data_IF_114295519921
#
_entry.id   IF_114295519921
#
_cell.length_a   1.000
_cell.length_b   1.000
_cell.length_c   1.000
_cell.angle_alpha   90.00
_cell.angle_beta   90.00
_cell.angle_gamma   90.00
#
_symmetry.space_group_name_H-M   'P 1'
#
loop_
_entity.id
_entity.type
_entity.pdbx_description
1 polymer ?
#
# COMPACT_ATOMS: atom_id res chain seq x y z
N UNK A 1 -11.26 6.62 -7.42
CA UNK A 1 -10.57 5.61 -6.31
C UNK A 1 -11.41 4.29 -6.21
N UNK A 2 -12.61 3.76 -6.51
CA UNK A 2 -12.97 2.62 -6.29
C UNK A 2 -12.85 1.10 -7.27
N UNK A 3 -13.26 1.40 -8.56
CA UNK A 3 -13.25 -0.12 -9.56
C UNK A 3 -11.68 -0.30 -9.76
N UNK A 4 -11.09 0.21 -9.84
CA UNK A 4 -9.78 -0.39 -10.35
C UNK A 4 -8.96 -1.24 -8.90
N UNK A 5 -9.09 -0.26 -7.78
CA UNK A 5 -8.50 -1.21 -6.87
C UNK A 5 -9.67 -2.34 -6.18
N UNK A 6 -11.04 -2.21 -6.13
CA UNK A 6 -11.69 -3.20 -5.65
C UNK A 6 -11.55 -4.52 -6.98
N UNK A 7 -11.15 -4.41 -8.11
CA UNK A 7 -11.06 -5.28 -9.11
C UNK A 7 -9.79 -6.27 -8.70
N UNK A 8 -8.71 -5.22 -8.05
CA UNK A 8 -7.16 -5.86 -8.47
C UNK A 8 -6.49 -5.72 -7.02
N UNK A 9 -6.94 -5.64 -6.13
CA UNK A 9 -6.25 -5.82 -4.79
C UNK A 9 -6.81 -7.31 -4.19
N UNK A 10 -5.80 -7.34 -3.62
CA UNK A 10 -6.29 -9.00 -2.47
C UNK A 10 -6.37 -8.66 -1.09
N UNK A 11 -6.33 -9.20 -0.24
CA UNK A 11 -5.71 -9.20 1.45
C UNK A 11 -4.87 -9.36 2.14
N UNK A 12 -3.96 -10.49 1.15
CA UNK A 12 -3.00 -11.37 1.39
C UNK A 12 -1.64 -11.01 0.87
N UNK A 13 -0.28 -10.42 1.48
CA UNK A 13 0.53 -10.03 0.59
C UNK A 13 1.10 -11.14 -0.22
N UNK A 14 2.06 -10.71 -1.63
CA UNK A 14 2.07 -11.87 -2.41
C UNK A 14 3.62 -12.32 -1.88
N UNK A 15 4.46 -11.61 -1.14
CA UNK A 15 5.55 -11.69 -0.16
C UNK A 15 5.30 -11.48 1.44
N UNK A 16 5.99 -11.87 2.56
CA UNK A 16 6.06 -11.47 3.92
C UNK A 16 6.01 -10.00 4.03
N UNK A 17 5.53 -9.44 4.64
CA UNK A 17 4.92 -8.22 5.04
C UNK A 17 4.68 -7.79 6.35
N UNK A 18 4.92 -6.76 6.93
CA UNK A 18 4.38 -6.61 8.27
C UNK A 18 3.03 -5.64 8.20
N UNK A 19 2.60 -5.02 7.45
CA UNK A 19 1.36 -4.33 6.94
C UNK A 19 0.29 -5.34 6.69
N UNK A 20 -0.93 -4.41 6.93
CA UNK A 20 -2.23 -5.11 6.62
C UNK A 20 -3.18 -4.37 6.31
N UNK A 21 -4.53 -4.95 5.73
CA UNK A 21 -5.12 -3.58 4.98
C UNK A 21 -6.12 -3.01 6.14
N UNK A 22 -6.32 -1.86 5.96
CA UNK A 22 -6.74 -1.21 7.12
C UNK A 22 -6.20 -0.64 8.00
N UNK A 23 -4.33 -0.74 8.28
CA UNK A 23 -3.94 0.00 8.73
C UNK A 23 -3.55 1.43 8.51
N UNK A 24 -2.98 2.48 9.38
CA UNK A 24 -2.77 3.69 8.87
C UNK A 24 -1.24 4.24 8.81
N UNK A 25 -0.91 4.29 7.47
CA UNK A 25 0.48 5.22 7.89
C UNK A 25 0.53 6.55 7.32
N UNK A 26 1.75 6.88 7.51
CA UNK A 26 2.52 7.81 7.10
C UNK A 26 3.31 7.58 5.78
N UNK A 27 3.05 8.02 4.52
CA UNK A 27 4.21 7.52 3.33
C UNK A 27 5.07 8.17 3.00
N UNK A 28 6.23 8.32 2.20
CA UNK A 28 7.02 9.24 2.00
C UNK A 28 6.97 8.62 0.25
N UNK A 29 6.31 9.85 -0.36
CA UNK A 29 6.25 10.03 -1.95
C UNK A 29 7.49 10.01 -2.82
N UNK A 30 7.33 10.23 -4.02
CA UNK A 30 8.20 10.06 -5.19
C UNK A 30 9.53 11.53 -5.00
N UNK A 31 8.72 12.34 -3.93
CA UNK A 31 9.15 13.60 -4.02
C UNK A 31 10.01 13.99 -2.71
N UNK A 32 9.87 13.09 -1.83
CA UNK A 32 10.93 13.10 -0.23
C UNK A 32 9.30 13.44 0.62
N UNK A 33 8.36 14.05 0.53
CA UNK A 33 7.40 14.84 1.50
C UNK A 33 6.66 13.44 1.88
N UNK A 34 6.74 13.81 3.77
CA UNK A 34 5.92 12.75 4.36
C UNK A 34 4.57 13.11 3.97
N UNK A 35 3.47 12.23 4.15
CA UNK A 35 1.99 12.31 3.81
C UNK A 35 0.85 11.22 4.75
N UNK A 36 0.98 12.11 6.16
CA UNK A 36 0.40 11.32 7.30
C UNK A 36 -1.22 10.42 6.45
N UNK A 37 -1.54 10.05 7.24
CA UNK A 37 -2.86 9.25 7.53
C UNK A 37 -3.70 8.45 6.99
N UNK A 38 -2.68 8.27 6.03
CA UNK A 38 -3.69 7.42 4.63
C UNK A 38 -3.28 5.59 4.77
N UNK A 39 -4.53 4.99 4.62
CA UNK A 39 -5.23 3.57 4.90
C UNK A 39 -4.69 2.70 3.70
N UNK A 40 -3.86 1.93 4.17
CA UNK A 40 -3.85 0.57 3.70
C UNK A 40 -5.18 0.09 2.74
N UNK A 41 -4.89 -0.35 1.69
CA UNK A 41 -6.33 -0.56 0.78
C UNK A 41 -5.90 -2.60 1.01
N UNK A 42 -5.20 -2.75 0.48
CA UNK A 42 -4.68 -4.06 0.32
C UNK A 42 -3.12 -4.44 -0.64
N UNK A 43 -3.22 -5.42 -1.73
CA UNK A 43 -1.77 -5.41 -1.98
C UNK A 43 -2.36 -5.96 -2.97
N UNK A 44 -1.19 -6.40 -4.24
CA UNK A 44 -0.98 -6.66 -5.60
C UNK A 44 -1.41 -7.70 -5.58
N UNK A 45 -1.78 -8.97 -6.35
CA UNK A 45 -2.15 -10.37 -6.67
C UNK A 45 -1.04 -11.13 -7.25
N UNK A 46 0.24 -10.06 -7.58
CA UNK A 46 1.16 -10.76 -8.27
C UNK A 46 2.40 -9.71 -8.48
N UNK A 47 3.74 -10.23 -8.35
CA UNK A 47 4.93 -8.88 -8.23
C UNK A 47 5.34 -9.03 -9.61
N UNK A 48 4.91 -8.19 -10.59
CA UNK A 48 6.23 -7.78 -11.86
C UNK A 48 7.14 -7.51 -11.59
N UNK A 49 8.03 -8.62 -11.77
CA UNK A 49 9.64 -8.79 -11.36
C UNK A 49 10.24 -7.52 -12.32
N UNK A 50 10.01 -7.18 -13.72
CA UNK A 50 10.60 -6.01 -14.47
C UNK A 50 10.08 -4.73 -14.27
N UNK A 51 8.96 -4.83 -13.12
CA UNK A 51 8.24 -3.34 -12.98
C UNK A 51 8.23 -2.77 -11.11
N UNK A 52 9.18 -2.42 -11.53
CA UNK A 52 8.96 -1.74 -9.36
C UNK A 52 8.71 -3.12 -8.70
N UNK A 53 9.34 -4.31 -8.10
CA UNK A 53 9.44 -5.39 -8.13
C UNK A 53 8.96 -5.28 -6.24
N UNK A 54 9.58 -4.01 -5.65
CA UNK A 54 9.43 -3.76 -4.49
C UNK A 54 8.34 -3.09 -4.19
N UNK A 55 7.22 -2.49 -5.35
CA UNK A 55 6.19 -1.53 -4.70
C UNK A 55 4.83 -2.78 -5.12
N UNK A 56 4.14 -2.89 -4.10
CA UNK A 56 3.07 -3.87 -3.91
C UNK A 56 1.92 -3.72 -2.91
N UNK A 57 1.67 -2.55 -1.86
CA UNK A 57 0.71 -2.01 -1.17
C UNK A 57 0.13 -0.76 -2.15
N UNK A 58 -1.54 -1.05 -2.08
CA UNK A 58 -1.97 -0.04 -2.42
C UNK A 58 -2.71 0.61 -1.58
N UNK A 59 -2.90 2.01 -1.71
CA UNK A 59 -3.18 3.20 -0.30
C UNK A 59 -4.43 3.61 -1.33
N UNK A 60 -5.18 4.61 0.16
CA UNK A 60 -6.45 5.09 -0.04
C UNK A 60 -5.51 6.51 0.21
N UNK A 61 -5.22 7.46 -1.28
CA UNK A 61 -5.05 8.49 -1.40
C UNK A 61 -4.87 8.92 -2.67
N UNK A 62 -4.29 10.05 -3.06
CA UNK A 62 -4.76 10.66 -4.59
C UNK A 62 -4.27 9.27 -6.09
N UNK A 63 -2.90 8.92 -5.33
CA UNK A 63 -2.47 8.14 -6.45
C UNK A 63 -2.89 6.49 -6.33
N UNK A 64 -4.25 6.22 -5.62
CA UNK A 64 -4.17 4.80 -5.42
C UNK A 64 -4.31 3.75 -6.27
N UNK A 65 -3.93 4.18 -7.74
CA UNK A 65 -3.37 3.07 -8.78
C UNK A 65 -2.07 2.69 -8.69
N UNK A 66 -1.32 3.32 -7.83
CA UNK A 66 -0.06 3.19 -8.12
C UNK A 66 0.30 2.69 -6.43
N UNK A 67 1.41 1.35 -6.34
CA UNK A 67 1.29 0.24 -5.49
C UNK A 67 2.81 1.08 -4.93
N UNK A 68 2.85 1.01 -3.51
CA UNK A 68 3.95 1.40 -2.95
C UNK A 68 4.76 0.56 -2.30
N UNK A 69 5.97 0.60 -2.08
CA UNK A 69 6.81 -0.20 -1.44
C UNK A 69 7.28 -0.28 -0.34
N UNK A 70 6.83 -1.34 1.03
CA UNK A 70 7.11 -0.97 2.66
C UNK A 70 8.07 -0.26 2.88
N UNK A 71 9.10 0.13 2.60
CA UNK A 71 10.20 0.72 2.73
C UNK A 71 9.73 2.42 2.92
N UNK A 72 8.78 2.73 2.02
CA UNK A 72 7.94 3.99 2.01
C UNK A 72 7.15 4.16 3.22
N UNK A 73 6.75 3.29 3.86
CA UNK A 73 5.37 3.22 5.39
C UNK A 73 6.27 3.38 6.27
N UNK A 74 5.62 4.01 7.19
CA UNK A 74 5.58 4.11 8.74
C UNK A 74 4.31 3.72 9.01
N UNK A 75 4.17 2.52 9.94
CA UNK A 75 2.96 2.23 10.77
C UNK A 75 2.58 3.51 11.46
N UNK A 76 1.54 4.12 12.03
CA UNK A 76 1.01 5.06 12.55
C UNK A 76 -0.24 3.96 13.67
N UNK A 77 -0.97 4.17 12.68
CA UNK A 77 -2.04 2.65 13.89
C UNK A 77 -2.59 1.63 13.17
N UNK A 78 -2.40 0.43 14.32
CA UNK A 78 -3.46 -0.68 13.63
C UNK A 78 -4.54 -0.55 14.18
N UNK A 79 -5.95 -0.87 13.62
CA UNK A 79 -7.14 -1.09 14.66
C UNK A 79 -6.91 -2.72 15.59
N UNK A 80 -6.79 -2.96 16.47
CA UNK A 80 -6.59 -4.20 16.90
C UNK A 80 -8.38 -4.57 17.30
N UNK A 81 -8.63 -5.31 16.71
CA UNK A 81 -10.09 -6.03 16.67
C UNK A 81 -10.31 -6.26 18.05
#
# INVERSE_FOLDING_TARGET
MRRFAEENIVEVAPVECDFLPGDTVTVTNGYGNEIPGVKILGFVSEIDPDFRPEAFIYLDWDCYWFAVSPDKLKLETRQSI
#
